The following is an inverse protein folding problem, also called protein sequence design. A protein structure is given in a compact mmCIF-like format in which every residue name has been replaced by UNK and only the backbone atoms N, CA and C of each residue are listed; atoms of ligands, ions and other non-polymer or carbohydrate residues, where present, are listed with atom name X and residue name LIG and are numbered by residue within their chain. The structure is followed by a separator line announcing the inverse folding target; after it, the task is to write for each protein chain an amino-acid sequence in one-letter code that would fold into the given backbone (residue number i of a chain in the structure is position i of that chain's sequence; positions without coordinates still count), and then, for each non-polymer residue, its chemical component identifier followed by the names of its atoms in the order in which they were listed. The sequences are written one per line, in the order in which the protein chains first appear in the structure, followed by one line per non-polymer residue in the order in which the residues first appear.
data_IF_331867705906
#
_entry.id   IF_331867705906
#
_cell.length_a   1.000
_cell.length_b   1.000
_cell.length_c   1.000
_cell.angle_alpha   90.00
_cell.angle_beta   90.00
_cell.angle_gamma   90.00
#
_symmetry.space_group_name_H-M   'P 1'
#
loop_
_entity.id
_entity.type
_entity.pdbx_description
1 polymer ?
#
# COMPACT_ATOMS: atom_id res chain seq x y z
N UNK A 1 -15.63 71.37 -1.99
CA UNK A 1 -14.57 71.29 -2.31
C UNK A 1 -13.70 70.95 -1.65
N UNK A 2 -13.35 69.41 -1.70
CA UNK A 2 -12.65 68.74 -0.52
C UNK A 2 -12.97 68.60 1.07
N UNK A 3 -12.74 67.67 1.70
CA UNK A 3 -12.18 65.98 1.62
C UNK A 3 -12.90 65.30 2.57
N UNK A 4 -13.27 64.24 2.36
CA UNK A 4 -12.38 63.14 3.49
C UNK A 4 -12.79 61.56 2.73
N UNK A 5 -11.86 60.71 3.25
CA UNK A 5 -11.11 60.03 2.87
C UNK A 5 -12.13 58.71 3.45
N UNK A 6 -12.53 57.31 3.13
CA UNK A 6 -12.74 56.21 3.51
C UNK A 6 -11.90 54.90 2.29
N UNK A 7 -10.93 54.12 3.32
CA UNK A 7 -10.39 53.18 3.15
C UNK A 7 -10.62 52.42 1.85
N UNK A 8 -9.48 52.10 0.99
CA UNK A 8 -8.68 50.98 0.40
C UNK A 8 -7.86 50.82 1.48
N UNK A 9 -8.43 49.64 2.43
CA UNK A 9 -7.48 48.53 2.56
C UNK A 9 -7.08 47.90 1.85
N UNK A 10 -6.23 47.91 1.84
CA UNK A 10 -5.07 46.70 0.99
C UNK A 10 -5.07 45.65 1.42
N UNK A 11 -5.88 44.34 1.22
CA UNK A 11 -5.71 43.21 1.50
C UNK A 11 -4.94 42.39 0.60
N UNK A 12 -3.94 42.55 0.90
CA UNK A 12 -2.15 41.73 0.02
C UNK A 12 -2.33 40.16 0.79
N UNK A 13 -2.57 40.83 2.45
CA UNK A 13 -2.27 39.23 2.95
C UNK A 13 -3.31 38.22 2.70
N UNK A 14 -4.57 38.32 1.94
CA UNK A 14 -5.91 37.40 1.54
C UNK A 14 -5.11 36.18 0.57
N UNK A 15 -4.46 36.60 -0.52
CA UNK A 15 -4.25 35.95 -1.62
C UNK A 15 -2.87 35.03 -1.22
N UNK A 16 -1.82 35.38 -0.53
CA UNK A 16 -0.70 34.72 0.36
C UNK A 16 -1.70 33.35 1.05
N UNK A 17 -2.74 33.97 1.84
CA UNK A 17 -2.86 33.08 2.83
C UNK A 17 -3.65 31.73 1.36
N UNK A 18 -4.58 32.35 0.53
CA UNK A 18 -5.19 31.01 -0.19
C UNK A 18 -4.40 30.46 -1.16
N UNK A 19 -3.33 31.14 -1.68
CA UNK A 19 -2.35 30.19 -2.40
C UNK A 19 -1.46 29.46 -1.21
N UNK A 20 -1.30 29.62 0.41
CA UNK A 20 -0.40 28.94 0.89
C UNK A 20 -1.62 27.36 1.72
N UNK A 21 -2.65 27.91 1.52
CA UNK A 21 -3.68 26.95 2.03
C UNK A 21 -4.04 25.87 0.57
N UNK A 22 -4.26 26.42 -0.68
CA UNK A 22 -4.08 25.31 -1.73
C UNK A 22 -3.00 24.52 -1.63
N UNK A 23 -1.82 24.46 -1.73
CA UNK A 23 -0.37 24.53 -1.93
C UNK A 23 -0.25 23.14 -1.04
N UNK A 24 -0.91 23.72 0.78
CA UNK A 24 -0.94 22.74 1.42
C UNK A 24 -1.77 21.45 1.00
N UNK A 25 -2.91 22.14 0.69
CA UNK A 25 -4.09 20.88 0.37
C UNK A 25 -4.03 19.91 -0.93
N UNK A 26 -3.05 20.15 -1.98
CA UNK A 26 -2.30 19.49 -2.55
C UNK A 26 -0.76 19.02 -2.03
N UNK A 27 -0.11 19.20 -1.66
CA UNK A 27 0.73 18.00 -0.90
C UNK A 27 0.08 16.82 0.06
N UNK A 28 -0.82 17.56 0.93
CA UNK A 28 -1.94 16.48 1.59
C UNK A 28 -2.18 15.21 0.88
N UNK A 29 -2.93 15.55 -0.40
CA UNK A 29 -3.26 14.82 -1.39
C UNK A 29 -2.21 13.94 -2.43
N UNK A 30 -1.01 14.28 -2.30
CA UNK A 30 0.16 14.24 -2.82
C UNK A 30 0.47 12.86 -1.46
N UNK A 31 1.00 13.54 -0.49
CA UNK A 31 1.48 12.50 0.38
C UNK A 31 0.47 11.34 0.87
N UNK A 32 -0.88 11.32 0.82
CA UNK A 32 -1.71 10.39 0.81
C UNK A 32 -1.61 9.53 -0.48
N UNK A 33 -1.44 9.86 -1.77
CA UNK A 33 -1.81 8.93 -2.60
C UNK A 33 -0.02 8.13 -2.92
N UNK A 34 1.10 8.74 -2.68
CA UNK A 34 1.98 7.87 -1.94
C UNK A 34 2.37 7.06 -1.31
N UNK A 35 1.91 7.51 -0.02
CA UNK A 35 1.20 6.39 0.88
C UNK A 35 0.71 5.46 0.32
N UNK A 36 -0.65 5.30 -0.08
CA UNK A 36 -1.39 4.26 -0.50
C UNK A 36 -0.74 3.51 -1.95
N UNK A 37 0.25 4.35 -2.83
CA UNK A 37 1.22 3.33 -3.79
C UNK A 37 2.24 2.77 -3.33
N UNK A 38 2.90 3.49 -2.00
CA UNK A 38 3.51 2.22 -1.07
C UNK A 38 3.21 1.28 -0.65
N UNK A 39 1.71 1.63 -0.17
CA UNK A 39 0.96 0.78 0.97
C UNK A 39 0.61 -0.72 -0.20
N UNK A 40 0.08 -0.40 -1.71
CA UNK A 40 -0.26 -1.13 -3.00
C UNK A 40 1.35 -1.98 -3.25
N UNK A 41 1.81 -1.81 -3.13
CA UNK A 41 3.32 -2.37 -3.74
C UNK A 41 3.68 -2.84 -2.98
N UNK A 42 3.78 -2.95 -1.70
CA UNK A 42 4.09 -3.49 -0.18
C UNK A 42 3.40 -4.66 0.02
N UNK A 43 1.88 -4.73 -0.34
CA UNK A 43 1.13 -5.50 -0.59
C UNK A 43 1.13 -6.85 -2.02
N UNK A 44 1.64 -5.85 -2.91
CA UNK A 44 1.87 -7.12 -3.83
C UNK A 44 3.17 -7.99 -3.50
N UNK A 45 4.00 -8.32 -2.98
CA UNK A 45 5.10 -8.39 -2.19
C UNK A 45 6.50 -8.59 -3.34
N UNK A 46 6.19 -7.68 -4.15
CA UNK A 46 6.94 -7.56 -4.94
C UNK A 46 8.31 -6.32 -4.16
N UNK A 47 7.92 -5.78 -3.40
CA UNK A 47 8.94 -4.45 -2.76
C UNK A 47 9.95 -5.64 -1.65
N UNK A 48 9.13 -6.84 -1.60
CA UNK A 48 9.31 -7.53 -0.12
C UNK A 48 10.86 -8.50 -0.67
N UNK A 49 9.89 -9.08 -1.81
CA UNK A 49 11.11 -9.92 -2.64
C UNK A 49 12.25 -9.09 -3.35
N UNK A 50 11.88 -8.04 -3.77
CA UNK A 50 13.26 -7.35 -4.26
C UNK A 50 14.38 -6.59 -2.77
N UNK A 51 13.56 -6.99 -1.78
CA UNK A 51 14.91 -6.77 -0.62
C UNK A 51 15.38 -7.82 -0.13
N UNK A 52 14.40 -8.63 -0.24
CA UNK A 52 14.71 -9.80 0.48
C UNK A 52 15.23 -11.16 -0.07
N UNK A 53 15.93 -11.43 -1.56
CA UNK A 53 16.52 -11.63 -2.36
C UNK A 53 17.58 -12.10 -1.96
N UNK A 54 17.77 -12.93 -1.11
CA UNK A 54 18.73 -13.63 -0.90
C UNK A 54 19.01 -15.22 -2.35
N UNK A 55 20.01 -15.41 -2.88
CA UNK A 55 19.59 -16.33 -3.98
C UNK A 55 19.73 -18.00 -3.30
N UNK A 56 20.72 -17.95 -1.86
CA UNK A 56 20.59 -19.10 -0.94
C UNK A 56 19.80 -19.10 0.15
N UNK A 57 18.38 -18.73 0.10
CA UNK A 57 17.98 -18.89 1.38
C UNK A 57 16.30 -18.76 1.07
N UNK A 58 15.79 -19.31 0.02
CA UNK A 58 14.61 -19.60 -0.36
C UNK A 58 13.75 -20.28 1.14
N UNK A 59 14.11 -20.50 1.70
CA UNK A 59 13.12 -20.66 3.22
C UNK A 59 13.30 -20.01 4.26
N UNK A 60 14.17 -19.37 4.18
CA UNK A 60 14.31 -17.40 5.17
C UNK A 60 12.95 -17.34 5.49
N UNK A 61 12.17 -17.20 6.50
CA UNK A 61 11.66 -17.10 7.67
C UNK A 61 12.66 -15.84 8.39
N UNK A 62 13.48 -14.89 7.85
CA UNK A 62 14.28 -13.81 7.50
C UNK A 62 13.38 -12.53 8.57
N UNK A 63 14.27 -12.55 9.70
CA UNK A 63 13.80 -11.48 10.68
C UNK A 63 13.44 -9.93 9.84
N UNK A 64 14.24 -10.01 8.72
CA UNK A 64 13.97 -9.13 8.18
C UNK A 64 12.81 -8.47 7.13
N UNK A 65 12.43 -10.26 6.22
CA UNK A 65 10.95 -9.64 5.70
C UNK A 65 10.02 -9.60 6.50
N UNK A 66 9.55 -10.05 7.67
CA UNK A 66 8.97 -10.17 8.78
C UNK A 66 8.62 -8.74 9.00
N UNK A 67 10.27 -7.91 9.36
CA UNK A 67 9.98 -6.80 9.92
C UNK A 67 9.58 -5.38 8.71
N UNK A 68 9.64 -5.64 7.42
CA UNK A 68 9.32 -5.20 6.35
C UNK A 68 7.74 -5.13 6.32
N UNK A 69 7.22 -5.82 6.98
CA UNK A 69 5.51 -5.27 7.13
C UNK A 69 5.11 -4.52 8.34
N UNK A 70 5.73 -4.23 9.30
CA UNK A 70 5.26 -3.58 10.22
C UNK A 70 5.12 -1.46 9.87
N UNK A 71 6.23 -1.19 9.16
CA UNK A 71 5.68 -0.02 8.51
C UNK A 71 4.55 0.15 7.82
N UNK A 72 4.24 -1.16 7.33
CA UNK A 72 2.95 -0.98 6.27
C UNK A 72 1.72 -0.77 7.42
N UNK A 73 2.06 -1.74 8.54
CA UNK A 73 1.03 -1.95 9.57
C UNK A 73 0.64 -0.19 10.04
N UNK A 74 1.68 0.34 10.02
CA UNK A 74 1.53 1.73 10.79
C UNK A 74 1.19 2.32 10.17
N UNK A 75 1.11 2.42 8.52
CA UNK A 75 0.46 3.56 7.66
C UNK A 75 -0.90 2.74 7.49
N UNK A 76 -1.23 1.59 7.40
CA UNK A 76 -2.44 1.47 7.73
C UNK A 76 -3.20 2.12 9.01
N UNK A 77 -2.48 1.61 10.01
CA UNK A 77 -3.13 2.31 11.54
C UNK A 77 -3.56 4.18 11.23
N UNK A 78 -2.35 4.48 10.75
CA UNK A 78 -2.51 5.92 10.24
C UNK A 78 -3.82 6.11 9.62
N UNK A 79 -3.91 6.00 8.32
CA UNK A 79 -4.95 6.20 7.45
C UNK A 79 -6.14 6.01 8.12
N UNK A 80 -6.46 4.46 9.25
CA UNK A 80 -7.83 4.46 9.62
C UNK A 80 -8.02 5.42 11.03
N UNK A 81 -7.34 6.25 11.83
CA UNK A 81 -7.11 7.08 12.46
C UNK A 81 -7.66 8.40 11.62
N UNK A 82 -7.06 8.81 11.02
CA UNK A 82 -7.91 9.84 9.62
C UNK A 82 -8.65 10.01 9.78
N UNK A 83 -9.63 8.93 9.05
CA UNK A 83 -10.80 8.58 8.67
C UNK A 83 -11.62 7.71 9.79
N UNK A 84 -11.31 7.40 10.56
CA UNK A 84 -12.02 6.68 11.75
C UNK A 84 -13.45 7.18 11.00
N UNK A 85 -14.46 7.63 11.24
CA UNK A 85 -15.64 7.99 11.39
C UNK A 85 -16.25 7.33 10.26
N UNK A 86 -15.91 7.71 9.30
CA UNK A 86 -15.78 6.75 7.70
C UNK A 86 -15.59 5.13 7.72
N UNK A 87 -15.09 4.82 8.12
CA UNK A 87 -13.86 4.04 8.10
C UNK A 87 -14.94 3.10 9.06
N UNK A 88 -15.56 3.22 10.07
CA UNK A 88 -16.64 2.95 10.97
C UNK A 88 -18.05 2.25 10.38
N UNK A 89 -17.88 3.68 9.69
CA UNK A 89 -19.55 3.12 8.90
C UNK A 89 -19.65 2.54 7.81
N UNK A 90 -18.36 2.26 6.74
CA UNK A 90 -18.19 1.51 6.19
C UNK A 90 -17.95 -0.01 6.37
N UNK A 91 -17.38 -0.16 7.45
CA UNK A 91 -17.22 -1.42 8.30
C UNK A 91 -18.58 -2.00 8.87
N UNK A 92 -19.52 -1.65 9.45
CA UNK A 92 -20.74 -2.01 9.90
C UNK A 92 -21.74 -1.83 8.72
N UNK A 93 -21.70 -1.26 7.45
CA UNK A 93 -22.68 -1.88 6.07
C UNK A 93 -21.74 -2.90 5.47
N UNK A 94 -21.00 -3.45 5.82
CA UNK A 94 -20.14 -4.57 5.60
C UNK A 94 -20.12 -6.02 6.59
N UNK A 95 -21.22 -6.62 7.37
CA UNK A 95 -21.48 -7.34 8.49
C UNK A 95 -20.59 -8.34 8.26
N UNK A 96 -20.49 -9.27 6.80
CA UNK A 96 -20.09 -10.57 6.75
C UNK A 96 -18.50 -10.36 6.23
N UNK A 97 -17.95 -9.54 6.18
CA UNK A 97 -16.46 -8.95 6.30
C UNK A 97 -15.85 -8.87 7.65
N UNK A 98 -16.47 -8.22 8.52
CA UNK A 98 -15.65 -8.30 9.91
C UNK A 98 -16.37 -9.62 10.78
N UNK A 99 -17.59 -10.33 10.30
CA UNK A 99 -17.80 -11.51 11.28
C UNK A 99 -16.48 -12.88 10.28
N UNK A 100 -16.11 -12.85 9.51
CA UNK A 100 -14.51 -13.36 8.56
C UNK A 100 -13.36 -13.08 9.12
N UNK A 101 -13.24 -11.79 9.56
CA UNK A 101 -11.98 -11.65 9.55
C UNK A 101 -12.19 -11.74 11.63
N UNK A 102 -12.93 -11.30 12.22
CA UNK A 102 -13.72 -11.88 13.64
C UNK A 102 -13.07 -13.52 13.82
N UNK A 103 -13.57 -14.06 12.86
CA UNK A 103 -13.62 -15.77 13.22
C UNK A 103 -12.05 -15.98 12.78
N UNK A 104 -11.37 -15.15 12.02
CA UNK A 104 -10.17 -15.29 11.67
C UNK A 104 -9.23 -15.81 12.78
N UNK A 105 -9.66 -14.02 13.63
CA UNK A 105 -8.97 -13.99 14.85
C UNK A 105 -9.48 -15.32 16.16
N UNK A 106 -10.79 -15.25 16.18
CA UNK A 106 -10.90 -16.43 16.97
C UNK A 106 -10.35 -18.11 17.10
N UNK A 107 -10.36 -18.40 15.95
CA UNK A 107 -9.39 -19.36 15.37
C UNK A 107 -8.25 -19.67 15.81
N UNK A 108 -7.47 -18.46 16.66
CA UNK A 108 -6.13 -18.75 17.67
C UNK A 108 -6.44 -19.58 19.06
N UNK A 109 -7.20 -19.72 19.14
CA UNK A 109 -8.01 -20.43 20.64
C UNK A 109 -7.72 -21.99 20.31
N UNK A 110 -8.21 -22.27 18.99
CA UNK A 110 -7.90 -23.98 18.79
C UNK A 110 -6.58 -24.01 18.06
N UNK A 111 -5.78 -23.09 18.26
CA UNK A 111 -5.06 -23.17 16.74
C UNK A 111 -3.49 -24.45 17.29
N UNK A 112 -3.01 -25.20 16.56
CA UNK A 112 -1.38 -25.59 16.78
C UNK A 112 -0.69 -24.57 16.98
N UNK A 113 -0.03 -23.75 16.44
CA UNK A 113 1.14 -22.73 16.86
C UNK A 113 0.38 -21.51 16.83
N UNK A 114 -0.06 -21.07 18.06
CA UNK A 114 -1.20 -19.91 17.76
C UNK A 114 -0.28 -18.16 17.73
N UNK A 115 0.96 -18.40 17.97
CA UNK A 115 1.77 -17.32 17.78
C UNK A 115 1.84 -16.91 16.38
N UNK A 116 1.91 -18.11 15.48
CA UNK A 116 1.91 -17.76 13.94
C UNK A 116 0.55 -17.58 13.28
N UNK A 117 -0.68 -17.82 13.97
CA UNK A 117 -2.03 -17.72 13.68
C UNK A 117 -2.12 -15.65 14.44
N UNK A 118 -1.90 -15.68 15.36
CA UNK A 118 -1.98 -14.26 15.83
C UNK A 118 -1.42 -13.37 14.75
N UNK A 119 -0.32 -13.28 14.09
CA UNK A 119 0.30 -12.66 13.48
C UNK A 119 -0.42 -12.94 11.94
N UNK A 120 -0.81 -13.70 11.72
CA UNK A 120 -1.91 -13.65 10.22
C UNK A 120 -2.91 -13.09 10.33
N UNK A 121 -3.70 -13.30 11.83
CA UNK A 121 -5.02 -12.69 12.02
C UNK A 121 -4.93 -11.00 11.85
N UNK A 122 -3.74 -10.42 12.46
CA UNK A 122 -3.27 -9.26 12.54
C UNK A 122 -3.24 -8.91 11.06
N UNK A 123 -2.49 -9.77 10.23
CA UNK A 123 -1.97 -9.51 8.38
C UNK A 123 -3.26 -9.09 8.28
N UNK A 124 -4.13 -10.00 8.47
CA UNK A 124 -5.95 -10.47 7.81
C UNK A 124 -6.50 -8.78 8.32
N UNK A 125 -6.41 -8.82 9.62
CA UNK A 125 -6.97 -7.28 10.05
C UNK A 125 -6.59 -5.66 9.00
N UNK A 126 -5.39 -5.87 9.23
CA UNK A 126 -4.94 -4.76 8.40
C UNK A 126 -5.02 -4.91 7.09
N UNK A 127 -5.08 -6.22 6.29
CA UNK A 127 -5.00 -6.01 5.01
C UNK A 127 -6.82 -5.59 4.42
N UNK A 128 -7.69 -5.95 5.23
CA UNK A 128 -9.04 -6.22 5.38
C UNK A 128 -9.04 -4.40 5.67
N UNK A 129 -8.39 -3.86 6.45
CA UNK A 129 -8.53 -2.58 6.83
C UNK A 129 -8.53 -1.79 5.66
N UNK A 130 -7.18 -2.02 5.29
CA UNK A 130 -6.62 -1.12 3.77
C UNK A 130 -7.75 -1.42 2.85
N UNK A 131 -8.37 -2.69 2.37
CA UNK A 131 -9.04 -2.98 1.55
C UNK A 131 -10.67 -1.82 1.83
N UNK A 132 -11.10 -2.09 2.71
CA UNK A 132 -12.50 -1.13 2.90
C UNK A 132 -11.58 0.59 2.86
N UNK A 133 -10.53 0.92 3.57
CA UNK A 133 -10.13 2.30 3.03
C UNK A 133 -10.52 2.37 1.41
N UNK A 134 -9.62 1.97 0.85
CA UNK A 134 -9.74 1.53 -0.46
C UNK A 134 -11.38 1.98 -1.30
N UNK A 135 -11.71 0.81 -0.62
CA UNK A 135 -13.33 1.50 -1.39
C UNK A 135 -14.32 2.50 -0.61
N UNK A 136 -13.36 2.94 0.44
CA UNK A 136 -14.25 4.25 0.63
C UNK A 136 -13.87 5.43 0.25
N UNK A 137 -12.76 5.66 -0.17
CA UNK A 137 -12.15 6.80 -0.25
C UNK A 137 -11.97 6.84 -1.84
N UNK A 138 -12.11 5.57 -2.69
CA UNK A 138 -11.98 5.47 -4.14
C UNK A 138 -12.94 4.99 -5.37
N UNK A 139 -13.70 5.98 -6.19
CA UNK A 139 -14.35 5.32 -7.35
C UNK A 139 -13.64 3.98 -8.26
N UNK A 140 -14.61 3.46 -8.50
CA UNK A 140 -14.27 2.21 -9.28
C UNK A 140 -12.71 2.55 -10.33
N UNK A 141 -13.16 3.70 -11.21
CA UNK A 141 -12.22 4.28 -12.12
C UNK A 141 -11.07 4.47 -11.62
N UNK A 142 -10.63 4.98 -10.82
CA UNK A 142 -9.88 5.72 -9.57
C UNK A 142 -9.19 4.33 -9.09
N UNK A 143 -9.35 3.66 -8.62
CA UNK A 143 -8.87 2.34 -8.32
C UNK A 143 -8.05 1.06 -9.91
N UNK A 144 -8.98 0.80 -10.17
CA UNK A 144 -8.34 0.55 -11.60
C UNK A 144 -6.99 1.34 -12.09
N UNK A 145 -6.86 2.64 -12.26
CA UNK A 145 -5.62 3.56 -12.15
C UNK A 145 -4.83 3.27 -11.82
N UNK A 146 -4.90 3.27 -10.53
CA UNK A 146 -3.86 2.67 -9.15
C UNK A 146 -3.41 1.42 -9.31
N UNK A 147 -4.13 0.69 -9.92
CA UNK A 147 -3.94 -1.04 -9.92
C UNK A 147 -3.04 -0.79 -11.07
N UNK A 148 -2.95 -0.25 -12.36
CA UNK A 148 -2.64 -0.16 -13.41
C UNK A 148 -1.00 0.43 -13.31
N UNK A 149 -1.45 1.78 -12.82
CA UNK A 149 0.19 2.13 -12.60
C UNK A 149 0.55 1.17 -11.73
N UNK A 150 0.52 0.57 -10.60
CA UNK A 150 1.28 -0.14 -9.80
C UNK A 150 1.93 -1.69 -10.80
N UNK A 151 1.04 -2.09 -11.65
CA UNK A 151 1.18 -3.05 -12.69
C UNK A 151 2.51 -2.57 -13.72
N UNK A 152 2.03 -1.39 -14.18
CA UNK A 152 3.06 -0.53 -14.72
C UNK A 152 4.67 -0.53 -14.14
N UNK A 153 4.62 0.16 -13.33
CA UNK A 153 5.68 0.08 -12.49
C UNK A 153 6.81 -1.41 -12.32
N UNK A 154 5.66 -2.20 -11.78
CA UNK A 154 6.36 -3.49 -11.67
C UNK A 154 6.67 -4.31 -12.98
N UNK A 155 6.03 -4.13 -13.44
CA UNK A 155 6.54 -4.95 -15.11
C UNK A 155 8.16 -3.83 -15.13
N UNK A 156 7.75 -2.47 -15.84
CA UNK A 156 9.24 -1.95 -15.78
C UNK A 156 10.22 -2.63 -15.43
N UNK A 157 10.30 -2.40 -13.98
CA UNK A 157 11.06 -2.87 -12.40
C UNK A 157 11.50 -4.11 -13.29
N UNK A 158 10.48 -4.99 -13.56
CA UNK A 158 10.54 -6.55 -13.86
C UNK A 158 11.36 -7.03 -15.33
N UNK A 159 11.54 -5.78 -16.40
CA UNK A 159 12.10 -5.52 -17.22
C UNK A 159 13.67 -5.25 -16.92
N UNK A 160 13.55 -4.44 -16.65
CA UNK A 160 14.74 -3.73 -16.31
C UNK A 160 15.51 -4.68 -15.86
N UNK A 161 15.51 -5.60 -14.47
CA UNK A 161 16.03 -6.72 -13.82
C UNK A 161 16.08 -7.64 -14.70
N UNK A 162 15.12 -8.30 -15.61
CA UNK A 162 15.57 -9.38 -16.32
C UNK A 162 16.91 -9.27 -17.93
N UNK A 163 16.95 -7.72 -18.02
CA UNK A 163 17.73 -7.41 -18.77
C UNK A 163 19.10 -6.76 -18.12
N UNK A 164 18.91 -5.92 -17.36
CA UNK A 164 20.45 -5.14 -16.82
C UNK A 164 20.81 -6.37 -15.39
N UNK A 165 20.38 -6.66 -14.95
CA UNK A 165 20.68 -7.75 -13.42
C UNK A 165 20.21 -8.84 -12.81
N UNK A 166 20.33 -10.04 -13.95
CA UNK A 166 19.88 -11.06 -14.44
C UNK A 166 20.09 -11.92 -12.67
N UNK A 167 20.96 -11.63 -12.04
CA UNK A 167 21.04 -11.96 -10.64
C UNK A 167 19.80 -11.99 -9.62
N UNK A 168 18.82 -10.82 -10.49
CA UNK A 168 18.25 -10.86 -9.27
C UNK A 168 16.57 -10.77 -10.31
N UNK A 169 16.61 -10.82 -11.59
CA UNK A 169 15.52 -10.87 -12.54
C UNK A 169 15.38 -12.20 -12.83
N UNK A 170 16.51 -13.29 -12.79
CA UNK A 170 16.03 -14.84 -13.04
C UNK A 170 16.61 -15.73 -12.32
N UNK A 171 16.07 -16.30 -12.26
CA UNK A 171 16.25 -17.61 -11.43
C UNK A 171 17.75 -18.55 -11.65
N UNK A 172 18.17 -18.88 -10.82
CA UNK A 172 19.75 -18.88 -10.76
C UNK A 172 19.98 -20.79 -9.91
N UNK A 173 18.49 -21.42 -9.22
CA UNK A 173 18.95 -22.71 -9.38
C UNK A 173 17.70 -23.30 -9.91
N UNK A 174 16.49 -23.68 -9.35
CA UNK A 174 15.38 -24.48 -10.05
C UNK A 174 15.40 -24.50 -11.55
N UNK A 175 15.48 -23.35 -11.33
CA UNK A 175 14.91 -22.90 -13.12
C UNK A 175 15.88 -21.87 -13.63
N UNK A 176 17.00 -22.39 -13.88
CA UNK A 176 18.19 -21.53 -14.38
C UNK A 176 17.80 -20.86 -15.71
N UNK A 177 18.11 -19.31 -15.83
CA UNK A 177 17.46 -18.06 -16.45
C UNK A 177 16.29 -18.14 -16.76
N UNK A 178 15.26 -18.51 -15.99
CA UNK A 178 13.44 -18.32 -16.24
C UNK A 178 13.53 -17.18 -15.63
N UNK A 179 12.78 -16.32 -15.85
CA UNK A 179 12.30 -14.61 -16.25
C UNK A 179 11.45 -14.79 -14.37
N UNK A 180 12.06 -13.92 -13.72
CA UNK A 180 10.93 -13.81 -12.43
C UNK A 180 10.77 -12.63 -12.13
N UNK A 181 11.14 -11.22 -12.46
CA UNK A 181 10.83 -10.14 -12.67
C UNK A 181 11.72 -9.58 -11.21
N UNK A 182 10.42 -8.90 -10.77
CA UNK A 182 10.50 -8.12 -9.46
C UNK A 182 9.89 -9.04 -8.27
N UNK A 183 9.75 -10.70 -8.73
CA UNK A 183 9.18 -11.68 -7.44
C UNK A 183 9.98 -12.55 -7.62
N UNK A 184 9.81 -13.68 -6.38
CA UNK A 184 10.66 -14.40 -6.25
C UNK A 184 10.70 -15.69 -6.84
N UNK A 185 9.74 -15.87 -7.79
CA UNK A 185 9.32 -17.14 -8.69
C UNK A 185 8.72 -16.90 -10.12
N UNK A 186 9.29 -17.23 -11.44
CA UNK A 186 8.40 -17.40 -12.59
C UNK A 186 6.88 -17.39 -12.65
N UNK A 187 6.26 -18.07 -11.33
CA UNK A 187 5.11 -18.47 -12.02
C UNK A 187 4.40 -17.45 -11.40
N UNK A 188 4.88 -16.75 -10.21
CA UNK A 188 4.32 -15.50 -9.48
C UNK A 188 4.53 -14.35 -10.32
N UNK A 189 5.51 -14.65 -10.99
CA UNK A 189 5.69 -13.13 -11.91
C UNK A 189 4.64 -13.44 -13.48
N UNK A 190 4.49 -14.64 -13.79
CA UNK A 190 3.19 -15.38 -15.17
C UNK A 190 1.77 -14.87 -14.71
N UNK A 191 1.64 -14.82 -13.03
CA UNK A 191 0.59 -15.41 -13.02
C UNK A 191 0.00 -13.30 -12.76
N UNK A 192 1.04 -12.33 -11.70
CA UNK A 192 0.59 -11.14 -11.98
C UNK A 192 0.53 -10.30 -12.84
N UNK A 193 1.15 -10.65 -14.32
CA UNK A 193 0.79 -9.99 -15.66
C UNK A 193 0.66 -10.44 -16.45
N UNK A 194 -0.04 -11.60 -16.11
CA UNK A 194 -1.33 -12.47 -17.26
C UNK A 194 -2.82 -12.17 -16.80
N UNK A 195 -3.07 -11.24 -15.55
CA UNK A 195 -4.54 -11.44 -15.07
C UNK A 195 -4.59 -9.72 -15.24
#
# INVERSE_FOLDING_TARGET
MTIFASHMTSGTGGGDVYGRNIALSQLYRFIESAIVFLLLFQFSTALVALLTTDPNDLESQSLLARSLWYPGYVLVLLLMVRYLPAMIRIAVLNPILIVCVLWCGVSYIWSIEPQVTLRRSIALLMTTSFGLFLAMRYDWNQLVQRFALLFLVTALISLFLGLFIPQLGQMQEIHQGAWRGAWLEKNSFGTNMAK
#
